data_IF_878150094040
#
_entry.id   IF_878150094040
#
_cell.length_a   1.000
_cell.length_b   1.000
_cell.length_c   1.000
_cell.angle_alpha   90.00
_cell.angle_beta   90.00
_cell.angle_gamma   90.00
#
_symmetry.space_group_name_H-M   'P 1'
#
loop_
_entity.id
_entity.type
_entity.pdbx_description
1 polymer ?
#
# COMPACT_ATOMS: atom_id res chain seq x y z
N UNK A 1 -15.48 -42.17 76.00
CA UNK A 1 -16.54 -42.20 74.68
C UNK A 1 -15.81 -41.59 73.76
N UNK A 2 -15.59 -42.53 72.58
CA UNK A 2 -15.22 -41.82 70.99
C UNK A 2 -13.85 -40.92 70.84
N UNK A 3 -12.99 -41.41 70.57
CA UNK A 3 -12.76 -41.47 69.00
C UNK A 3 -12.66 -40.68 68.38
N UNK A 4 -11.04 -39.82 68.05
CA UNK A 4 -9.88 -40.05 67.74
C UNK A 4 -9.84 -39.62 65.72
N UNK A 5 -9.19 -38.39 65.23
CA UNK A 5 -8.52 -38.81 63.80
C UNK A 5 -7.62 -36.74 64.17
N UNK A 6 -6.41 -36.78 63.20
CA UNK A 6 -5.83 -37.90 63.46
C UNK A 6 -4.33 -36.72 63.34
N UNK A 7 -3.64 -36.65 63.81
CA UNK A 7 -2.33 -35.68 64.23
C UNK A 7 -0.97 -35.98 62.96
N UNK A 8 -0.23 -35.61 63.17
CA UNK A 8 1.14 -35.16 62.34
C UNK A 8 1.44 -34.79 61.43
N UNK A 9 2.47 -33.45 61.11
CA UNK A 9 3.92 -32.82 61.49
C UNK A 9 4.35 -32.02 60.20
N UNK A 10 5.01 -31.64 60.98
CA UNK A 10 6.62 -30.91 60.37
C UNK A 10 6.80 -30.89 59.05
N UNK A 11 7.39 -29.47 58.49
CA UNK A 11 8.48 -28.85 58.13
C UNK A 11 9.21 -29.63 56.68
N UNK A 12 9.64 -28.63 55.83
CA UNK A 12 10.67 -28.85 55.02
C UNK A 12 10.24 -27.59 54.05
N UNK A 13 10.48 -26.40 53.75
CA UNK A 13 11.82 -26.24 53.49
C UNK A 13 12.71 -25.96 52.21
N UNK A 14 12.84 -24.77 51.50
CA UNK A 14 13.54 -24.46 50.38
C UNK A 14 12.84 -23.21 49.83
N UNK A 15 13.52 -22.52 49.68
CA UNK A 15 13.25 -21.64 47.89
C UNK A 15 12.95 -20.11 48.53
N UNK A 16 13.67 -18.91 48.55
CA UNK A 16 14.12 -17.82 48.00
C UNK A 16 12.99 -16.88 48.29
N UNK A 17 12.94 -15.66 49.49
CA UNK A 17 13.59 -14.63 49.61
C UNK A 17 13.03 -13.26 48.34
N UNK A 18 12.68 -12.19 48.69
CA UNK A 18 12.43 -10.99 48.41
C UNK A 18 12.67 -10.77 47.14
N UNK A 19 10.92 -9.76 46.61
CA UNK A 19 11.65 -8.12 46.96
C UNK A 19 10.07 -7.72 46.24
N UNK A 20 9.90 -6.69 46.47
CA UNK A 20 8.82 -6.16 46.30
C UNK A 20 9.61 -4.95 45.27
N UNK A 21 9.00 -5.05 43.96
CA UNK A 21 9.28 -4.83 42.58
C UNK A 21 7.67 -3.70 42.26
N UNK A 22 8.52 -2.36 42.78
CA UNK A 22 7.91 -1.41 42.40
C UNK A 22 6.86 -1.34 40.69
N UNK A 23 5.49 -1.02 40.97
CA UNK A 23 5.42 0.01 39.79
C UNK A 23 5.98 1.15 39.58
N UNK A 24 6.65 0.74 38.73
CA UNK A 24 7.60 2.11 37.77
C UNK A 24 6.72 1.88 36.48
N UNK A 25 5.66 2.74 36.27
CA UNK A 25 4.74 3.28 35.67
C UNK A 25 5.88 4.28 34.66
N UNK A 26 6.30 3.09 33.54
CA UNK A 26 7.29 3.86 32.86
C UNK A 26 6.42 5.54 32.09
N UNK A 27 6.68 6.36 32.92
CA UNK A 27 6.35 7.83 32.63
C UNK A 27 7.67 8.36 32.03
N UNK A 28 8.78 7.65 31.31
CA UNK A 28 9.95 7.76 30.66
C UNK A 28 9.69 8.31 29.32
N UNK A 29 8.82 8.06 28.55
CA UNK A 29 8.99 8.34 27.44
C UNK A 29 7.95 9.24 27.29
N UNK A 30 8.54 10.90 27.44
CA UNK A 30 8.18 11.80 27.20
C UNK A 30 7.33 11.84 25.83
N UNK A 31 6.15 12.15 25.67
CA UNK A 31 5.10 12.06 24.25
C UNK A 31 6.09 13.07 23.62
N UNK A 32 7.46 12.83 22.82
CA UNK A 32 8.00 13.96 22.04
C UNK A 32 7.03 13.80 20.42
N UNK A 33 6.29 14.89 20.43
CA UNK A 33 5.44 15.45 18.76
C UNK A 33 6.88 15.42 18.14
N UNK A 34 6.11 14.60 16.98
CA UNK A 34 7.34 14.41 15.88
C UNK A 34 7.14 15.85 14.71
N UNK A 35 6.92 16.76 15.46
CA UNK A 35 6.89 18.11 14.53
C UNK A 35 8.24 18.61 14.85
N UNK A 36 9.69 17.88 15.13
CA UNK A 36 10.66 19.20 15.08
C UNK A 36 11.84 18.96 13.87
N UNK A 37 10.67 17.75 12.72
CA UNK A 37 11.59 18.30 11.04
C UNK A 37 10.28 18.88 10.72
N UNK A 38 10.88 20.05 9.77
CA UNK A 38 9.77 20.78 9.04
C UNK A 38 9.31 20.39 7.80
N UNK A 39 9.49 19.27 7.19
CA UNK A 39 8.44 18.35 6.24
C UNK A 39 7.94 16.86 6.95
N UNK A 40 6.57 16.43 6.49
CA UNK A 40 5.76 15.92 7.29
C UNK A 40 5.85 14.92 7.51
N UNK A 41 6.87 14.20 6.13
CA UNK A 41 7.26 12.82 6.06
C UNK A 41 8.66 12.81 6.50
N UNK A 42 9.06 13.67 7.37
CA UNK A 42 10.12 13.40 8.04
C UNK A 42 10.09 13.05 10.14
N UNK A 43 10.93 12.70 10.09
CA UNK A 43 11.35 12.23 11.66
C UNK A 43 12.83 12.87 12.35
N UNK A 44 12.71 13.03 13.03
CA UNK A 44 14.07 13.73 13.85
C UNK A 44 14.82 12.02 13.85
N UNK A 45 16.09 12.29 13.94
CA UNK A 45 17.45 11.36 14.25
C UNK A 45 17.23 11.39 15.31
N UNK A 46 17.12 9.88 16.11
CA UNK A 46 17.23 9.78 17.63
C UNK A 46 18.17 9.41 18.21
N UNK A 47 19.21 10.03 19.17
CA UNK A 47 20.20 9.26 20.03
C UNK A 47 19.75 7.95 20.63
N UNK A 48 20.36 6.93 20.78
CA UNK A 48 20.10 5.91 21.54
C UNK A 48 19.47 6.37 22.85
N UNK A 49 19.17 6.28 23.74
CA UNK A 49 18.64 6.36 24.94
C UNK A 49 19.89 5.36 25.83
N UNK A 50 20.39 5.93 27.26
CA UNK A 50 21.10 5.71 27.72
C UNK A 50 20.20 5.16 29.37
N UNK A 51 20.94 4.44 30.38
CA UNK A 51 20.34 4.61 31.78
C UNK A 51 20.94 6.11 32.17
N UNK A 52 21.59 6.90 31.62
CA UNK A 52 21.80 8.14 32.52
C UNK A 52 20.89 9.84 31.32
N UNK A 53 20.96 9.13 30.54
CA UNK A 53 20.20 10.54 29.59
C UNK A 53 19.02 9.50 28.51
N UNK A 54 18.08 10.07 28.23
CA UNK A 54 17.24 9.86 27.82
C UNK A 54 17.42 10.21 26.15
N UNK A 55 16.55 9.23 24.93
CA UNK A 55 16.69 9.77 23.78
C UNK A 55 16.65 10.98 23.54
N UNK A 56 17.64 11.53 22.29
CA UNK A 56 17.16 13.04 22.22
C UNK A 56 17.90 13.49 20.34
N UNK A 57 16.98 14.22 19.79
CA UNK A 57 17.38 14.63 18.28
C UNK A 57 19.01 14.74 18.40
N UNK A 58 19.42 13.76 16.91
CA UNK A 58 20.79 14.46 16.38
C UNK A 58 20.73 16.32 16.14
N UNK A 59 21.78 16.65 17.35
CA UNK A 59 22.46 17.87 16.38
C UNK A 59 23.03 18.24 15.51
N UNK A 60 22.91 19.27 14.08
CA UNK A 60 23.58 19.17 13.55
C UNK A 60 24.06 20.63 13.72
N UNK A 61 24.39 21.12 12.42
CA UNK A 61 24.44 22.48 11.71
C UNK A 61 25.35 22.38 10.37
N UNK A 62 24.86 23.00 9.25
CA UNK A 62 25.00 23.01 7.67
C UNK A 62 26.70 23.02 7.30
N UNK A 63 27.11 24.03 8.52
CA UNK A 63 28.61 24.08 7.99
C UNK A 63 29.65 23.42 8.71
N UNK A 64 29.04 22.44 9.93
CA UNK A 64 29.85 22.17 10.68
C UNK A 64 29.65 20.73 11.58
N UNK A 65 28.63 20.06 11.05
CA UNK A 65 27.76 19.20 11.69
C UNK A 65 27.39 18.18 10.76
N UNK A 66 27.83 17.77 9.99
CA UNK A 66 26.73 16.78 9.32
C UNK A 66 25.87 15.61 9.80
N UNK A 67 25.13 15.39 9.44
CA UNK A 67 24.03 14.69 9.87
C UNK A 67 24.54 13.05 9.98
N UNK A 68 24.38 12.19 10.56
CA UNK A 68 24.79 10.91 10.85
C UNK A 68 24.12 10.06 9.26
N UNK A 69 24.60 9.14 9.32
CA UNK A 69 23.71 8.23 7.72
C UNK A 69 22.29 7.73 8.06
N UNK A 70 21.38 8.05 7.23
CA UNK A 70 19.88 7.55 7.60
C UNK A 70 18.97 7.69 5.88
N UNK A 71 18.21 7.35 5.67
CA UNK A 71 17.57 7.74 4.97
C UNK A 71 17.38 9.25 4.29
N UNK A 72 17.76 9.47 2.88
CA UNK A 72 17.98 11.16 3.11
C UNK A 72 18.26 12.00 4.41
N UNK A 73 18.95 11.92 4.95
CA UNK A 73 19.27 12.67 6.40
C UNK A 73 19.55 13.77 5.70
N UNK A 74 18.71 15.01 6.37
CA UNK A 74 18.97 16.42 6.08
C UNK A 74 19.14 16.98 7.15
N UNK A 75 20.06 18.12 7.86
CA UNK A 75 19.99 19.23 8.51
C UNK A 75 19.11 20.25 8.75
N UNK A 76 17.92 20.55 9.65
CA UNK A 76 17.40 21.46 9.82
C UNK A 76 17.28 22.15 10.52
N UNK A 77 16.11 23.57 10.19
CA UNK A 77 16.49 24.31 12.00
C UNK A 77 14.82 23.74 12.19
N UNK A 78 15.01 23.48 13.30
CA UNK A 78 12.99 23.44 14.25
C UNK A 78 13.31 24.92 15.02
N UNK A 79 12.06 25.63 14.30
CA UNK A 79 11.40 26.23 14.92
C UNK A 79 10.91 26.25 16.80
N UNK A 80 10.82 24.95 16.91
CA UNK A 80 10.35 23.93 18.06
C UNK A 80 11.85 24.63 19.16
N UNK A 81 12.59 23.61 18.98
CA UNK A 81 13.64 23.28 19.88
C UNK A 81 14.53 24.22 19.49
N UNK A 82 14.35 25.25 18.44
CA UNK A 82 15.67 26.50 18.80
C UNK A 82 16.43 25.89 18.13
N UNK A 83 17.27 24.57 17.83
CA UNK A 83 18.40 23.84 17.16
C UNK A 83 17.97 23.37 16.02
N UNK A 84 19.68 23.20 15.30
CA UNK A 84 19.91 22.39 13.56
C UNK A 84 19.69 21.13 14.09
N UNK A 85 18.79 20.06 13.51
CA UNK A 85 18.77 19.01 13.67
C UNK A 85 18.80 18.10 12.90
N UNK A 86 18.92 16.98 12.67
CA UNK A 86 18.95 15.85 11.77
C UNK A 86 17.31 15.31 11.37
N UNK A 87 17.14 15.04 10.18
CA UNK A 87 15.91 14.88 9.96
C UNK A 87 16.34 13.69 8.87
N UNK A 88 15.22 12.41 9.04
CA UNK A 88 15.31 11.23 7.66
C UNK A 88 13.60 10.98 7.70
N UNK A 89 13.90 10.71 6.47
CA UNK A 89 12.77 10.21 5.95
C UNK A 89 11.81 9.17 6.91
N UNK A 90 10.45 9.07 7.12
CA UNK A 90 10.27 8.22 7.31
C UNK A 90 10.56 7.12 6.67
N UNK A 91 10.57 5.56 7.24
CA UNK A 91 10.50 4.27 6.47
C UNK A 91 8.69 3.90 6.16
N UNK A 92 8.23 4.09 6.88
CA UNK A 92 6.87 4.53 6.65
C UNK A 92 5.67 5.24 6.01
N UNK A 93 6.89 6.33 5.86
CA UNK A 93 5.90 7.74 4.79
C UNK A 93 6.38 7.88 3.87
N UNK A 94 5.17 7.88 2.84
CA UNK A 94 5.24 8.26 1.10
C UNK A 94 5.83 9.49 0.72
N UNK A 95 7.30 9.55 0.25
CA UNK A 95 7.72 10.68 -0.19
C UNK A 95 7.07 11.65 -1.02
N UNK A 96 6.41 12.98 -1.12
CA UNK A 96 5.45 13.39 -1.49
C UNK A 96 5.98 14.02 -3.03
N UNK A 97 5.77 13.17 -4.01
CA UNK A 97 5.93 13.82 -5.55
C UNK A 97 4.89 14.52 -6.45
N UNK A 98 5.19 15.54 -7.22
CA UNK A 98 4.46 16.06 -8.03
C UNK A 98 3.88 15.28 -9.31
N UNK A 99 2.52 15.69 -9.74
CA UNK A 99 2.00 14.79 -10.70
C UNK A 99 2.73 14.86 -11.64
N UNK A 100 2.36 13.65 -12.81
CA UNK A 100 3.34 13.27 -13.90
C UNK A 100 3.56 14.57 -14.91
N UNK A 101 3.78 14.35 -15.44
CA UNK A 101 5.04 15.31 -16.61
C UNK A 101 5.62 16.39 -15.73
N UNK A 102 5.83 16.36 -14.50
CA UNK A 102 6.37 17.90 -13.31
C UNK A 102 7.17 16.92 -12.88
N UNK A 103 8.57 17.75 -12.76
CA UNK A 103 9.82 17.47 -11.61
C UNK A 103 9.38 17.72 -10.69
N UNK A 104 10.19 17.15 -9.68
CA UNK A 104 9.84 17.28 -8.26
C UNK A 104 10.94 18.30 -7.06
N UNK A 105 10.45 19.33 -7.18
CA UNK A 105 11.11 19.91 -6.37
C UNK A 105 10.84 19.74 -4.38
N UNK A 106 11.38 18.65 -4.23
CA UNK A 106 10.99 18.69 -2.47
C UNK A 106 10.60 19.88 -1.36
N UNK A 107 10.20 21.03 -2.03
CA UNK A 107 10.32 22.06 -1.42
C UNK A 107 8.73 21.86 -1.12
N UNK A 108 8.07 22.26 0.25
CA UNK A 108 6.72 22.70 0.38
C UNK A 108 6.37 23.93 0.12
N UNK A 109 5.03 24.27 0.01
CA UNK A 109 4.46 25.58 -0.34
C UNK A 109 3.33 25.57 -0.03
N UNK A 110 2.57 26.87 0.01
CA UNK A 110 1.26 27.02 0.45
C UNK A 110 0.93 26.83 1.89
N UNK A 111 1.18 27.06 2.69
CA UNK A 111 1.11 27.58 3.84
C UNK A 111 1.16 28.53 5.05
N UNK A 112 1.99 29.73 4.54
CA UNK A 112 2.09 31.18 4.91
C UNK A 112 2.60 31.90 3.96
N UNK A 113 2.99 32.74 4.32
CA UNK A 113 3.56 34.30 3.63
C UNK A 113 4.48 34.25 2.57
N UNK A 114 5.82 33.17 3.24
CA UNK A 114 6.88 33.27 2.33
C UNK A 114 7.02 31.94 2.02
N UNK A 115 6.72 31.54 1.06
CA UNK A 115 6.48 30.24 0.04
C UNK A 115 6.57 29.70 -1.71
N UNK A 116 6.88 31.23 -2.07
CA UNK A 116 6.39 31.44 -3.68
C UNK A 116 7.96 30.55 -4.02
N UNK A 117 6.84 29.13 -4.74
CA UNK A 117 8.38 28.36 -5.89
C UNK A 117 9.07 29.00 -6.63
N UNK A 118 10.39 28.74 -6.96
CA UNK A 118 11.62 29.11 -7.39
C UNK A 118 10.90 29.50 -9.12
N UNK A 119 11.45 30.38 -9.65
CA UNK A 119 10.66 30.57 -11.27
C UNK A 119 10.62 29.84 -11.66
N UNK A 120 9.56 28.95 -13.07
CA UNK A 120 9.36 28.12 -13.66
C UNK A 120 9.04 27.14 -12.69
N UNK A 121 8.70 26.89 -11.65
CA UNK A 121 8.10 25.60 -10.53
C UNK A 121 6.44 26.59 -9.98
N UNK A 122 5.61 25.55 -10.26
CA UNK A 122 3.68 26.11 -9.44
C UNK A 122 4.05 25.15 -8.32
N UNK A 123 3.36 25.82 -7.46
CA UNK A 123 3.12 24.67 -6.44
C UNK A 123 1.61 24.31 -6.64
N UNK A 124 1.98 22.93 -6.55
CA UNK A 124 1.13 21.76 -6.90
C UNK A 124 0.87 20.29 -5.32
N UNK A 125 -0.31 20.38 -5.49
CA UNK A 125 -0.78 18.88 -4.72
C UNK A 125 -0.08 18.14 -4.89
N UNK A 126 0.72 17.42 -3.53
CA UNK A 126 1.49 16.20 -4.06
C UNK A 126 0.36 15.16 -4.11
N UNK A 127 0.83 13.84 -5.03
CA UNK A 127 0.05 12.80 -5.52
C UNK A 127 -0.45 12.32 -4.27
N UNK A 128 1.03 11.83 -3.33
CA UNK A 128 0.59 10.88 -2.15
C UNK A 128 -0.14 11.87 -1.01
N UNK A 129 -0.36 12.97 -0.78
CA UNK A 129 -0.57 13.57 0.00
C UNK A 129 -1.64 14.89 -0.45
N UNK A 130 -3.23 15.04 -0.36
CA UNK A 130 -3.63 16.09 -1.32
C UNK A 130 -3.50 17.44 -0.14
N UNK A 131 -2.84 17.63 0.78
CA UNK A 131 -3.00 18.15 2.14
C UNK A 131 -1.43 19.04 1.90
N UNK A 132 -0.21 18.04 0.79
CA UNK A 132 0.93 18.51 1.10
C UNK A 132 1.01 19.24 -0.52
N UNK A 133 1.55 20.76 -0.18
CA UNK A 133 1.96 21.14 -1.24
C UNK A 133 3.58 21.43 -1.78
N UNK A 134 3.83 20.55 -2.99
CA UNK A 134 5.65 20.79 -3.18
C UNK A 134 4.86 21.71 -4.60
N UNK A 135 6.48 22.61 -4.84
CA UNK A 135 7.35 22.78 -6.27
C UNK A 135 6.95 22.11 -7.48
N UNK A 136 6.46 22.15 -8.28
CA UNK A 136 6.65 21.34 -9.39
C UNK A 136 7.07 21.92 -10.70
N UNK A 137 8.11 21.51 -11.15
CA UNK A 137 7.91 22.10 -12.42
C UNK A 137 7.86 21.48 -13.72
N UNK A 138 6.96 21.64 -14.81
CA UNK A 138 6.66 20.61 -16.07
C UNK A 138 8.09 20.45 -16.77
N UNK A 139 8.43 19.24 -17.18
CA UNK A 139 8.90 18.43 -17.82
C UNK A 139 8.53 17.49 -18.62
N UNK A 140 8.21 18.39 -19.79
CA UNK A 140 7.86 17.21 -21.01
C UNK A 140 8.84 16.29 -22.00
N UNK A 141 10.00 16.14 -21.34
CA UNK A 141 10.77 15.49 -22.10
C UNK A 141 10.77 13.92 -20.53
N UNK A 142 10.23 14.34 -19.91
CA UNK A 142 9.96 12.78 -19.02
C UNK A 142 8.95 12.14 -19.63
N UNK A 143 9.55 11.21 -20.18
CA UNK A 143 8.78 9.94 -20.41
C UNK A 143 7.97 8.68 -19.63
N UNK A 144 6.86 8.58 -19.35
CA UNK A 144 5.96 7.62 -18.25
C UNK A 144 6.06 6.31 -19.61
N UNK A 145 6.29 5.44 -18.86
CA UNK A 145 6.39 4.11 -19.47
C UNK A 145 4.51 3.74 -19.01
N UNK A 146 3.23 3.49 -19.43
CA UNK A 146 2.83 2.70 -19.51
C UNK A 146 2.21 1.69 -19.44
N UNK A 147 1.81 0.63 -18.63
CA UNK A 147 1.36 0.83 -17.53
C UNK A 147 1.41 1.28 -16.07
N UNK A 148 2.90 1.23 -15.90
CA UNK A 148 3.30 1.50 -14.58
C UNK A 148 3.62 2.71 -14.24
N UNK A 149 3.34 3.49 -14.91
CA UNK A 149 3.27 5.43 -14.19
C UNK A 149 2.24 5.20 -13.43
N UNK A 150 1.06 4.87 -14.37
CA UNK A 150 -0.38 4.90 -13.76
C UNK A 150 -0.88 4.21 -12.29
N UNK A 151 0.11 2.97 -12.38
CA UNK A 151 -0.52 1.55 -10.95
C UNK A 151 0.77 2.45 -10.10
N UNK A 152 2.23 3.13 -10.37
CA UNK A 152 2.40 3.96 -9.04
C UNK A 152 1.74 4.79 -8.48
N UNK A 153 1.11 5.86 -9.59
CA UNK A 153 0.63 6.65 -9.41
C UNK A 153 -0.62 6.77 -8.16
N UNK A 154 -1.40 5.42 -8.85
CA UNK A 154 -2.72 5.07 -8.19
C UNK A 154 -2.20 4.51 -6.93
N UNK A 155 -0.82 4.44 -6.39
CA UNK A 155 -0.41 3.62 -5.08
C UNK A 155 -1.17 2.01 -5.30
N UNK A 156 -0.96 2.00 -6.75
CA UNK A 156 -1.69 0.21 -6.69
C UNK A 156 -0.18 -0.62 -6.61
N UNK A 157 0.86 0.21 -6.95
CA UNK A 157 2.17 -0.46 -6.77
C UNK A 157 2.90 0.48 -5.46
N UNK A 158 3.04 0.12 -4.53
CA UNK A 158 3.75 -1.46 -3.70
C UNK A 158 2.14 -1.89 -3.03
N UNK A 159 1.25 -1.42 -2.90
CA UNK A 159 0.69 -1.51 -1.79
C UNK A 159 -0.48 -2.61 -1.89
N UNK A 160 -1.02 -2.87 -3.50
CA UNK A 160 -1.87 -4.11 -4.12
C UNK A 160 -0.75 -5.13 -4.51
N UNK A 161 0.17 -4.47 -5.51
CA UNK A 161 0.72 -5.31 -6.41
C UNK A 161 2.67 -5.28 -6.09
N UNK A 162 3.26 -5.73 -6.14
CA UNK A 162 4.37 -5.59 -5.80
C UNK A 162 5.36 -4.97 -6.94
N UNK A 163 4.75 -5.74 -8.17
CA UNK A 163 5.64 -5.02 -9.11
C UNK A 163 4.50 -4.25 -10.06
N UNK A 164 4.65 -3.50 -10.99
CA UNK A 164 3.57 -2.97 -12.07
C UNK A 164 3.44 -4.13 -13.29
N UNK A 165 2.05 -3.76 -14.11
CA UNK A 165 2.22 -4.85 -15.12
C UNK A 165 3.08 -4.90 -16.04
N UNK A 166 3.64 -5.24 -17.45
CA UNK A 166 3.97 -5.40 -18.67
C UNK A 166 3.54 -4.69 -19.60
N UNK A 167 2.21 -4.87 -19.42
CA UNK A 167 1.12 -4.37 -20.49
C UNK A 167 0.40 -3.87 -19.84
N UNK A 168 -0.70 -3.19 -20.75
CA UNK A 168 -2.24 -2.88 -20.39
C UNK A 168 -2.99 -3.85 -20.91
N UNK A 169 -4.30 -4.11 -19.49
CA UNK A 169 -5.31 -4.86 -19.79
C UNK A 169 -6.38 -4.28 -20.34
N UNK A 170 -6.89 -4.21 -21.50
CA UNK A 170 -8.15 -3.78 -21.79
C UNK A 170 -9.09 -4.60 -21.25
N UNK A 171 -9.80 -4.06 -20.63
CA UNK A 171 -11.68 -4.80 -20.28
C UNK A 171 -12.52 -3.94 -20.24
N UNK A 172 -13.56 -4.39 -21.11
CA UNK A 172 -14.93 -4.05 -21.78
C UNK A 172 -15.98 -4.95 -21.18
N UNK A 173 -16.80 -4.46 -20.68
CA UNK A 173 -18.19 -4.36 -19.31
C UNK A 173 -19.67 -4.02 -20.23
N UNK A 174 -19.89 -5.35 -20.42
CA UNK A 174 -21.51 -4.78 -21.67
C UNK A 174 -21.42 -4.18 -22.92
N UNK A 175 -20.17 -3.94 -23.43
CA UNK A 175 -19.49 -3.09 -24.46
C UNK A 175 -18.93 -2.05 -24.31
N UNK A 176 -19.01 -1.57 -22.93
CA UNK A 176 -18.05 -0.19 -22.31
C UNK A 176 -16.99 -0.69 -22.22
N UNK A 177 -16.02 0.01 -23.04
CA UNK A 177 -14.58 0.11 -22.35
C UNK A 177 -14.23 0.28 -21.30
N UNK A 178 -13.24 0.16 -19.98
CA UNK A 178 -12.64 0.85 -18.33
C UNK A 178 -11.83 1.88 -19.17
N UNK A 179 -11.78 2.80 -18.43
CA UNK A 179 -10.10 3.73 -19.07
C UNK A 179 -9.69 3.18 -17.22
N UNK A 180 -8.06 3.10 -17.37
CA UNK A 180 -7.51 2.63 -16.55
C UNK A 180 -7.68 4.09 -15.40
N UNK A 181 -7.85 3.70 -13.98
CA UNK A 181 -8.20 4.69 -13.07
C UNK A 181 -9.67 5.55 -13.28
N UNK A 182 -10.23 5.37 -13.70
CA UNK A 182 -11.43 5.70 -13.84
C UNK A 182 -12.50 5.45 -13.00
N UNK A 183 -13.49 6.51 -12.29
CA UNK A 183 -14.08 6.18 -11.34
C UNK A 183 -15.67 6.03 -11.56
N UNK A 184 -16.31 5.28 -11.21
CA UNK A 184 -17.96 5.19 -10.99
C UNK A 184 -18.71 5.12 -9.77
N UNK A 185 -19.51 6.11 -9.99
CA UNK A 185 -20.74 6.70 -8.88
C UNK A 185 -21.66 5.33 -8.95
N UNK A 186 -22.30 5.33 -7.84
CA UNK A 186 -23.47 4.34 -7.36
C UNK A 186 -24.26 3.78 -8.13
N UNK A 187 -24.70 5.06 -8.46
CA UNK A 187 -25.99 4.84 -10.03
C UNK A 187 -25.92 4.26 -11.50
N UNK A 188 -24.34 4.30 -11.77
CA UNK A 188 -23.74 3.69 -13.02
C UNK A 188 -22.65 2.22 -12.59
N UNK A 189 -23.57 1.31 -11.43
CA UNK A 189 -22.87 0.03 -11.63
C UNK A 189 -22.92 -1.04 -12.75
N UNK A 190 -24.75 -1.34 -13.00
CA UNK A 190 -25.85 -1.90 -13.59
C UNK A 190 -24.71 -2.56 -14.74
N UNK A 191 -24.05 -1.75 -15.63
CA UNK A 191 -22.97 -2.32 -16.85
C UNK A 191 -22.21 -3.30 -16.40
N UNK A 192 -21.82 -3.55 -15.05
CA UNK A 192 -20.44 -4.54 -14.60
C UNK A 192 -21.76 -5.58 -13.90
N UNK A 193 -22.62 -5.96 -14.22
CA UNK A 193 -22.89 -6.87 -13.48
C UNK A 193 -22.65 -8.67 -14.34
N UNK A 194 -21.86 -8.28 -15.41
CA UNK A 194 -21.19 -9.67 -16.16
C UNK A 194 -19.73 -9.49 -16.27
N UNK A 195 -19.13 -10.72 -16.08
CA UNK A 195 -17.69 -10.20 -16.26
C UNK A 195 -17.13 -9.88 -17.31
N UNK A 196 -16.00 -8.70 -17.37
CA UNK A 196 -15.28 -8.17 -18.67
C UNK A 196 -15.20 -9.16 -19.55
N UNK A 197 -14.98 -9.16 -21.11
CA UNK A 197 -14.52 -9.45 -22.05
C UNK A 197 -12.97 -8.70 -22.04
N UNK A 198 -12.08 -9.26 -22.21
CA UNK A 198 -10.59 -9.31 -21.99
C UNK A 198 -9.58 -8.92 -23.39
N UNK A 199 -8.94 -7.74 -23.41
CA UNK A 199 -8.31 -7.92 -25.02
C UNK A 199 -7.15 -6.68 -24.84
N UNK A 200 -6.17 -6.54 -25.61
CA UNK A 200 -4.93 -5.15 -25.49
C UNK A 200 -3.84 -6.21 -25.51
N UNK A 201 -4.02 -7.53 -25.46
CA UNK A 201 -2.17 -8.43 -25.32
C UNK A 201 -2.73 -9.38 -26.03
N UNK A 202 -1.12 -9.71 -27.06
CA UNK A 202 -1.02 -10.83 -27.80
C UNK A 202 -0.21 -12.03 -26.86
N UNK A 203 -1.53 -12.55 -26.49
CA UNK A 203 -0.95 -14.08 -26.46
C UNK A 203 -0.19 -15.18 -26.78
N UNK A 204 0.70 -16.07 -25.94
CA UNK A 204 1.04 -17.07 -26.81
C UNK A 204 -0.08 -18.56 -26.56
N UNK A 205 0.02 -19.14 -27.48
CA UNK A 205 -1.36 -20.56 -26.89
C UNK A 205 0.05 -21.66 -26.41
N UNK A 206 0.72 -21.45 -26.28
CA UNK A 206 1.65 -22.75 -25.50
C UNK A 206 1.24 -22.45 -24.25
N UNK A 207 1.00 -21.25 -23.65
CA UNK A 207 0.83 -20.82 -22.15
C UNK A 207 -0.22 -20.86 -21.70
N UNK A 208 -0.61 -21.23 -20.11
CA UNK A 208 -1.66 -21.31 -19.36
C UNK A 208 -1.55 -19.75 -18.71
N UNK A 209 -2.88 -19.51 -18.43
CA UNK A 209 -2.96 -17.69 -17.75
C UNK A 209 -4.36 -18.16 -16.26
N UNK A 210 -3.65 -17.44 -15.70
CA UNK A 210 -4.77 -16.81 -14.77
C UNK A 210 -4.91 -14.88 -14.37
N UNK A 211 -6.42 -15.21 -14.18
CA UNK A 211 -6.97 -13.91 -14.62
C UNK A 211 -7.20 -13.74 -12.90
N UNK A 212 -7.28 -12.81 -12.28
CA UNK A 212 -8.14 -12.28 -10.50
C UNK A 212 -7.69 -11.12 -10.54
N UNK A 213 -9.34 -10.87 -10.78
CA UNK A 213 -10.02 -9.32 -9.40
C UNK A 213 -10.43 -8.83 -8.91
N UNK A 214 -9.09 -8.44 -7.40
CA UNK A 214 -9.27 -8.14 -6.39
C UNK A 214 -10.12 -7.08 -6.05
N UNK A 215 -10.86 -6.92 -5.18
CA UNK A 215 -11.06 -5.61 -4.31
C UNK A 215 -10.07 -4.84 -3.10
N UNK A 216 -9.19 -4.39 -3.77
CA UNK A 216 -8.01 -3.96 -2.47
C UNK A 216 -8.58 -2.93 -1.84
N UNK A 217 -9.67 -2.80 -1.15
CA UNK A 217 -10.16 -2.07 -0.53
C UNK A 217 -11.00 -2.72 0.68
N UNK A 218 -12.06 -3.66 -0.01
CA UNK A 218 -12.22 -4.77 0.94
C UNK A 218 -11.29 -5.93 1.26
N UNK A 219 -10.41 -6.15 0.90
CA UNK A 219 -9.44 -7.23 0.81
C UNK A 219 -9.82 -8.21 0.14
N UNK A 220 -10.87 -8.49 -0.90
CA UNK A 220 -11.42 -9.59 -1.15
C UNK A 220 -11.29 -10.37 -2.45
N UNK A 221 -11.54 -11.49 -3.09
CA UNK A 221 -11.19 -11.78 -4.13
C UNK A 221 -12.61 -11.93 -5.21
N UNK A 222 -13.13 -10.80 -6.15
CA UNK A 222 -14.61 -11.10 -6.94
C UNK A 222 -14.38 -12.13 -8.08
N UNK A 223 -13.26 -12.55 -8.74
CA UNK A 223 -13.46 -13.06 -9.55
C UNK A 223 -11.92 -13.54 -9.67
N UNK A 224 -11.46 -15.07 -9.19
CA UNK A 224 -10.62 -15.61 -10.25
C UNK A 224 -10.57 -17.16 -10.88
N UNK A 225 -10.24 -17.07 -12.05
CA UNK A 225 -9.93 -18.34 -12.93
C UNK A 225 -8.56 -18.35 -13.22
N UNK A 226 -8.23 -19.93 -13.24
CA UNK A 226 -6.70 -20.62 -13.53
C UNK A 226 -6.64 -21.18 -14.87
N UNK A 227 -5.67 -21.59 -15.18
CA UNK A 227 -5.44 -22.55 -16.29
C UNK A 227 -6.44 -22.48 -17.96
N UNK A 228 -6.34 -20.91 -18.13
CA UNK A 228 -6.75 -20.34 -19.48
C UNK A 228 -6.00 -20.42 -20.33
N UNK A 229 -6.49 -21.38 -21.27
CA UNK A 229 -5.75 -21.60 -22.37
C UNK A 229 -5.56 -20.15 -22.83
N UNK A 230 -4.79 -20.11 -24.27
CA UNK A 230 -5.37 -19.25 -25.10
C UNK A 230 -5.11 -19.48 -26.40
N UNK A 231 -6.15 -19.25 -27.46
CA UNK A 231 -5.84 -20.05 -28.79
C UNK A 231 -6.60 -18.52 -29.66
N UNK A 232 -5.65 -18.80 -30.58
CA UNK A 232 -4.66 -17.97 -31.73
C UNK A 232 -4.63 -16.46 -31.32
N UNK A 233 -4.07 -16.50 -29.85
CA UNK A 233 -3.07 -15.21 -28.97
C UNK A 233 -4.80 -14.78 -28.26
N UNK A 234 -5.39 -14.72 -28.22
CA UNK A 234 -7.10 -14.38 -27.42
C UNK A 234 -7.15 -15.80 -26.34
N UNK A 235 -7.76 -14.94 -24.77
CA UNK A 235 -8.05 -15.85 -23.77
C UNK A 235 -9.34 -16.37 -23.69
N UNK A 236 -9.15 -17.43 -23.76
CA UNK A 236 -10.29 -18.36 -23.99
C UNK A 236 -11.58 -19.03 -22.72
N UNK A 237 -12.24 -17.52 -22.22
CA UNK A 237 -13.03 -17.52 -20.99
C UNK A 237 -14.24 -17.81 -21.72
N UNK A 238 -14.83 -19.20 -21.80
CA UNK A 238 -16.14 -19.56 -21.55
C UNK A 238 -17.08 -19.01 -20.90
N UNK A 239 -18.30 -19.31 -21.01
CA UNK A 239 -19.41 -19.69 -19.95
C UNK A 239 -19.44 -20.70 -19.08
N UNK A 240 -18.27 -21.92 -19.69
CA UNK A 240 -18.17 -23.61 -19.01
C UNK A 240 -17.11 -23.32 -18.68
N UNK A 241 -15.92 -22.49 -18.40
CA UNK A 241 -14.49 -22.45 -17.79
C UNK A 241 -15.03 -22.42 -16.46
N UNK A 242 -14.44 -22.91 -15.75
CA UNK A 242 -14.46 -23.41 -14.25
C UNK A 242 -13.71 -22.18 -13.64
N UNK A 243 -14.60 -21.18 -13.24
CA UNK A 243 -14.07 -20.27 -12.01
C UNK A 243 -13.74 -21.22 -10.57
N UNK A 244 -12.76 -20.22 -10.11
CA UNK A 244 -12.54 -21.02 -8.73
C UNK A 244 -13.28 -20.03 -7.34
N UNK A 245 -13.46 -18.49 -7.93
CA UNK A 245 -14.07 -17.61 -6.81
C UNK A 245 -14.90 -17.11 -8.67
N UNK A 246 -16.25 -17.64 -8.42
CA UNK A 246 -17.30 -16.76 -9.10
C UNK A 246 -17.11 -15.35 -9.07
N UNK A 247 -17.14 -14.45 -10.17
CA UNK A 247 -17.47 -13.44 -10.46
C UNK A 247 -18.82 -12.36 -9.27
N UNK A 248 -18.09 -12.00 -8.58
CA UNK A 248 -19.01 -10.97 -8.10
C UNK A 248 -19.38 -9.76 -8.67
N UNK A 249 -20.18 -8.91 -8.83
CA UNK A 249 -20.19 -7.94 -9.26
C UNK A 249 -19.66 -6.46 -7.68
N UNK A 250 -19.53 -5.26 -8.25
CA UNK A 250 -19.64 -4.28 -7.23
C UNK A 250 -21.02 -4.02 -6.93
N UNK A 251 -20.92 -3.54 -5.44
CA UNK A 251 -22.32 -3.56 -5.03
C UNK A 251 -22.19 -2.20 -4.07
N UNK A 252 -23.43 -1.58 -4.38
CA UNK A 252 -24.13 -0.07 -3.09
C UNK A 252 -23.46 -0.37 -1.88
N UNK A 253 -23.59 -1.33 -1.47
CA UNK A 253 -23.16 -1.77 0.48
C UNK A 253 -22.13 -2.75 0.65
N UNK A 254 -21.16 -2.50 -0.18
CA UNK A 254 -20.02 -2.91 0.07
C UNK A 254 -19.31 -2.25 1.08
N UNK A 255 -18.60 -3.30 2.04
CA UNK A 255 -17.90 -2.55 2.84
C UNK A 255 -16.28 -2.74 2.66
N UNK A 256 -15.72 -1.89 3.28
CA UNK A 256 -15.41 -0.65 4.13
C UNK A 256 -16.40 0.35 3.11
N UNK A 257 -17.99 1.33 3.27
CA UNK A 257 -18.29 2.37 3.15
C UNK A 257 -17.35 3.15 2.47
N UNK A 258 -17.08 3.27 1.39
CA UNK A 258 -16.02 4.43 0.65
C UNK A 258 -16.08 4.16 -1.24
N UNK A 259 -14.71 4.77 -1.33
CA UNK A 259 -13.94 4.40 -2.66
C UNK A 259 -13.83 2.80 -2.83
N UNK A 260 -13.91 1.87 -3.24
CA UNK A 260 -13.28 1.01 -3.83
C UNK A 260 -12.58 0.83 -5.15
N UNK A 261 -11.20 0.13 -4.56
CA UNK A 261 -10.50 -0.16 -6.19
C UNK A 261 -10.35 -1.16 -6.25
N UNK A 262 -10.74 -1.55 -7.45
CA UNK A 262 -10.77 -2.93 -8.07
C UNK A 262 -9.17 -3.34 -9.16
N UNK A 263 -8.85 -4.37 -9.01
CA UNK A 263 -7.39 -4.48 -9.85
C UNK A 263 -7.20 -5.91 -10.56
N UNK A 264 -7.57 -5.97 -11.85
CA UNK A 264 -8.00 -6.75 -12.86
C UNK A 264 -6.53 -7.45 -13.12
N UNK A 265 -6.09 -8.51 -12.97
CA UNK A 265 -4.68 -8.68 -13.67
C UNK A 265 -4.54 -10.16 -14.06
N UNK A 266 -4.48 -9.95 -14.68
CA UNK A 266 -3.80 -11.52 -15.68
C UNK A 266 -2.20 -11.80 -16.09
N UNK A 267 -1.86 -12.65 -15.55
CA UNK A 267 -0.73 -13.69 -15.04
C UNK A 267 -0.64 -14.40 -16.13
N UNK A 268 0.40 -14.91 -16.70
CA UNK A 268 1.49 -16.20 -17.46
C UNK A 268 1.58 -17.24 -16.49
N UNK A 269 1.31 -18.15 -16.69
CA UNK A 269 1.36 -19.48 -15.66
C UNK A 269 2.53 -19.77 -16.07
N UNK A 270 3.84 -20.18 -15.16
CA UNK A 270 5.15 -21.49 -15.33
C UNK A 270 4.73 -22.92 -15.08
N UNK A 271 3.36 -22.90 -14.30
CA UNK A 271 2.92 -24.46 -14.45
C UNK A 271 1.25 -24.35 -13.76
N UNK A 272 0.59 -25.34 -14.46
CA UNK A 272 -0.88 -25.11 -14.30
C UNK A 272 -1.17 -25.43 -12.71
N UNK A 273 -2.18 -24.32 -12.17
CA UNK A 273 -2.66 -24.56 -10.80
C UNK A 273 -3.40 -26.09 -10.78
N UNK A 274 -2.56 -26.72 -9.47
CA UNK A 274 -3.10 -28.04 -8.86
C UNK A 274 -4.75 -27.63 -8.78
N UNK A 275 -5.91 -28.40 -8.12
CA UNK A 275 -7.17 -28.32 -7.87
C UNK A 275 -7.04 -27.74 -6.30
N UNK A 276 -6.29 -28.37 -5.50
CA UNK A 276 -6.19 -27.84 -4.28
C UNK A 276 -5.91 -26.53 -3.79
N UNK A 277 -4.61 -25.82 -4.80
CA UNK A 277 -4.29 -24.90 -4.80
C UNK A 277 -5.60 -24.05 -5.38
N UNK A 278 -6.22 -23.86 -6.00
CA UNK A 278 -7.36 -23.09 -6.59
C UNK A 278 -8.48 -23.11 -5.27
N UNK A 279 -9.08 -24.20 -4.75
CA UNK A 279 -9.79 -23.95 -4.00
C UNK A 279 -9.57 -23.61 -2.07
N UNK A 280 -8.11 -22.96 -2.58
CA UNK A 280 -7.83 -22.53 -0.85
C UNK A 280 -7.72 -20.87 -1.10
N UNK A 281 -8.12 -20.46 -2.13
CA UNK A 281 -8.21 -19.16 -2.66
C UNK A 281 -9.39 -18.61 -1.37
N UNK A 282 -8.87 -17.46 -0.23
CA UNK A 282 -9.80 -16.92 0.67
C UNK A 282 -10.26 -15.84 -0.55
N UNK A 283 -11.53 -15.24 -0.22
CA UNK A 283 -12.61 -15.22 -0.84
C UNK A 283 -12.50 -13.24 0.11
N UNK A 284 -12.42 -13.64 1.37
CA UNK A 284 -11.91 -12.59 1.94
C UNK A 284 -10.92 -12.51 2.50
N UNK A 285 -10.66 -11.08 3.49
CA UNK A 285 -8.85 -10.89 3.82
C UNK A 285 -7.65 -11.49 3.08
N UNK A 286 -8.27 -11.08 1.49
CA UNK A 286 -7.11 -11.44 0.82
C UNK A 286 -6.16 -10.09 0.83
N UNK A 287 -5.07 -10.80 1.08
CA UNK A 287 -3.72 -10.20 0.49
C UNK A 287 -2.93 -10.19 -0.33
N UNK A 288 -2.82 -9.68 -1.26
CA UNK A 288 -2.62 -9.62 -3.02
C UNK A 288 -1.02 -10.29 -2.75
N UNK A 289 -0.15 -9.13 -2.51
CA UNK A 289 1.11 -9.16 -2.65
C UNK A 289 1.52 -10.49 -1.81
N UNK A 290 1.05 -11.03 -0.46
CA UNK A 290 1.37 -12.48 0.03
C UNK A 290 0.96 -13.78 -0.58
N UNK A 291 -0.31 -13.23 -1.30
CA UNK A 291 -0.76 -14.63 -2.23
C UNK A 291 0.33 -14.74 -3.51
N UNK A 292 0.87 -13.95 -4.04
CA UNK A 292 1.87 -14.03 -4.85
C UNK A 292 3.14 -14.43 -3.94
N UNK A 293 3.29 -14.48 -3.27
CA UNK A 293 5.06 -14.88 -3.02
C UNK A 293 4.42 -16.24 -2.72
N UNK A 294 3.55 -16.74 -2.22
CA UNK A 294 3.01 -17.72 -1.83
C UNK A 294 2.81 -19.01 -3.07
N UNK A 295 2.45 -18.16 -3.87
CA UNK A 295 2.41 -19.33 -5.43
C UNK A 295 3.17 -18.76 -6.87
N UNK A 296 4.73 -18.27 -5.88
CA UNK A 296 5.68 -17.44 -6.42
C UNK A 296 6.05 -19.00 -7.72
N UNK A 297 6.22 -20.49 -7.27
CA UNK A 297 6.63 -21.23 -7.77
C UNK A 297 5.56 -21.38 -9.13
N UNK A 298 4.18 -20.88 -9.42
CA UNK A 298 3.17 -20.97 -10.47
C UNK A 298 3.51 -19.99 -11.70
N UNK A 299 3.23 -18.33 -10.77
CA UNK A 299 3.55 -17.54 -10.99
C UNK A 299 4.92 -16.31 -11.08
N UNK A 300 4.74 -15.65 -11.92
CA UNK A 300 5.50 -14.62 -11.56
C UNK A 300 5.03 -13.16 -10.82
N UNK A 301 6.07 -12.54 -10.41
CA UNK A 301 5.78 -11.74 -9.33
C UNK A 301 4.81 -10.48 -10.26
N UNK A 302 5.49 -10.17 -11.18
CA UNK A 302 4.86 -8.96 -12.03
C UNK A 302 3.42 -9.64 -12.89
N UNK A 303 2.89 -9.43 -12.95
CA UNK A 303 1.65 -9.48 -13.96
C UNK A 303 1.59 -9.09 -15.30
N UNK A 304 1.46 -10.09 -16.14
CA UNK A 304 1.63 -10.04 -18.01
C UNK A 304 1.03 -8.54 -17.82
N UNK A 305 -0.73 -8.60 -17.61
CA UNK A 305 -0.95 -7.76 -18.06
C UNK A 305 -1.73 -7.30 -16.93
N UNK A 306 -2.29 -5.57 -16.73
CA UNK A 306 -3.25 -5.50 -15.26
C UNK A 306 -3.81 -4.29 -15.92
N UNK A 307 -5.22 -3.97 -15.53
CA UNK A 307 -5.83 -2.59 -15.39
C UNK A 307 -6.63 -2.65 -13.65
N UNK A 308 -7.16 -1.08 -13.91
CA UNK A 308 -7.62 -1.42 -12.68
C UNK A 308 -8.77 0.33 -12.55
N UNK A 309 -9.75 0.08 -11.60
CA UNK A 309 -10.93 0.88 -11.68
C UNK A 309 -11.56 1.20 -10.06
N UNK A 310 -12.26 2.36 -9.99
CA UNK A 310 -12.91 2.75 -8.82
C UNK A 310 -14.27 2.98 -8.98
N UNK A 311 -14.87 2.10 -7.78
CA UNK A 311 -16.16 2.52 -7.43
C UNK A 311 -16.30 3.01 -6.10
N UNK A 312 -17.69 4.20 -6.04
CA UNK A 312 -17.86 4.94 -5.18
C UNK A 312 -19.22 3.71 -4.34
N UNK A 313 -18.95 3.19 -3.11
CA UNK A 313 -20.32 2.84 -2.35
C UNK A 313 -21.38 4.20 -1.74
N UNK A 314 -20.88 5.51 -1.66
CA UNK A 314 -21.85 6.72 -1.73
C UNK A 314 -22.02 7.29 -3.16
N UNK A 315 -22.90 8.20 -3.11
CA UNK A 315 -22.88 9.11 -3.78
C UNK A 315 -21.92 10.37 -3.98
N UNK A 316 -21.00 10.44 -4.65
CA UNK A 316 -19.85 11.50 -4.56
C UNK A 316 -20.60 12.55 -4.80
N UNK A 317 -20.47 13.46 -3.48
CA UNK A 317 -21.32 15.06 -3.45
C UNK A 317 -20.09 16.45 -3.69
N UNK A 318 -18.71 15.58 -4.35
CA UNK A 318 -17.96 16.39 -4.81
C UNK A 318 -18.11 16.94 -5.81
N UNK A 319 -18.54 18.91 -5.55
CA UNK A 319 -18.68 19.61 -6.36
C UNK A 319 -17.49 19.67 -7.90
#
# INVERSE_FOLDING_TARGET
MLRSLALVALLAGTGTAAQSRSRLDSGLVQKWSHSDCVRPWQRPMMKKATLAQPARAHECHPDARACPEGINSVCQFSLKSFKYICCEDKKDAEIPSCPKFHETLLVSCGSSVEGSCPRGYKCLPSVADVNVKLCCKPNYSISYKEPEASFVENRIVPKVLPVAPRYELSANFSGEHITMGQLFDVNHLDFLESPPVMSGVELNDDYLYTLILVDSTAKSVNWFIANIPSIDGALEVHRRTKSAVSYVMPDATDEPAGIHVMVLCLFEQKEAFHQREVARIADTDFEFGQWLEENSHILERAPLAATFYGYSTKLDSRP
#
